data_IF_597084544929
#
_entry.id   IF_597084544929
#
_cell.length_a   1.000
_cell.length_b   1.000
_cell.length_c   1.000
_cell.angle_alpha   90.00
_cell.angle_beta   90.00
_cell.angle_gamma   90.00
#
_symmetry.space_group_name_H-M   'P 1'
#
loop_
_entity.id
_entity.type
_entity.pdbx_description
1 polymer ?
#
# COMPACT_ATOMS: atom_id res chain seq x y z
N UNK A 1 6.44 5.16 -18.04
CA UNK A 1 6.43 6.77 -18.34
C UNK A 1 6.24 6.31 -19.68
N UNK A 2 5.16 7.16 -20.45
CA UNK A 2 5.57 6.66 -21.94
C UNK A 2 7.03 7.62 -22.31
N UNK A 3 7.90 7.76 -23.68
CA UNK A 3 8.93 8.12 -24.24
C UNK A 3 8.91 9.32 -24.08
N UNK A 4 7.86 9.68 -25.17
CA UNK A 4 7.59 11.29 -25.12
C UNK A 4 7.22 12.49 -24.09
N UNK A 5 6.41 11.49 -22.84
CA UNK A 5 6.89 12.26 -21.30
C UNK A 5 7.95 12.91 -20.89
N UNK A 6 9.05 11.33 -20.99
CA UNK A 6 10.26 11.25 -20.47
C UNK A 6 10.97 12.49 -21.61
N UNK A 7 11.16 12.26 -22.69
CA UNK A 7 11.17 13.71 -23.86
C UNK A 7 10.80 14.83 -23.56
N UNK A 8 9.44 14.76 -23.46
CA UNK A 8 9.10 16.81 -22.58
C UNK A 8 9.65 16.65 -21.59
N UNK A 9 9.79 16.15 -20.60
CA UNK A 9 10.27 16.33 -19.15
C UNK A 9 11.94 17.03 -19.91
N UNK A 10 12.68 16.39 -20.29
CA UNK A 10 14.10 16.77 -20.77
C UNK A 10 14.57 17.59 -21.67
N UNK A 11 13.20 18.29 -22.26
CA UNK A 11 12.93 19.13 -23.04
C UNK A 11 12.63 20.82 -22.43
N UNK A 12 11.64 20.57 -20.88
CA UNK A 12 11.38 21.43 -20.20
C UNK A 12 12.70 21.65 -19.04
N UNK A 13 13.31 20.77 -18.48
CA UNK A 13 14.85 20.65 -17.85
C UNK A 13 15.72 21.47 -18.49
N UNK A 14 15.74 21.11 -19.73
CA UNK A 14 16.77 22.12 -20.53
C UNK A 14 16.49 23.09 -21.69
N UNK A 15 15.42 23.98 -20.75
CA UNK A 15 15.34 25.34 -21.04
C UNK A 15 16.52 26.24 -20.82
N UNK A 16 17.12 26.82 -22.13
CA UNK A 16 18.50 27.76 -22.17
C UNK A 16 19.36 26.66 -22.77
N UNK A 17 19.48 25.50 -23.11
CA UNK A 17 20.43 24.96 -23.71
C UNK A 17 19.89 24.39 -25.09
N UNK A 18 21.28 24.55 -26.08
CA UNK A 18 20.76 23.61 -27.20
C UNK A 18 20.64 21.98 -27.27
N UNK A 19 19.45 21.95 -27.51
CA UNK A 19 18.75 20.08 -27.20
C UNK A 19 18.57 19.99 -28.77
N UNK A 20 19.13 19.15 -29.50
CA UNK A 20 18.75 18.27 -31.05
C UNK A 20 18.14 17.09 -30.36
N UNK A 21 16.45 17.02 -30.46
CA UNK A 21 15.85 15.80 -30.41
C UNK A 21 16.46 14.63 -30.37
N UNK A 22 17.15 14.67 -31.76
CA UNK A 22 17.81 13.37 -32.47
C UNK A 22 18.93 13.02 -31.32
N UNK A 23 19.84 13.50 -30.25
CA UNK A 23 20.50 13.78 -29.72
C UNK A 23 19.88 12.93 -27.86
N UNK A 24 19.10 13.52 -28.07
CA UNK A 24 18.27 13.10 -26.62
C UNK A 24 17.43 11.62 -26.97
N UNK A 25 16.92 11.28 -28.28
CA UNK A 25 16.40 9.76 -28.65
C UNK A 25 18.02 9.11 -28.08
N UNK A 26 18.94 9.47 -29.12
CA UNK A 26 20.31 8.57 -28.49
C UNK A 26 20.74 8.30 -27.14
N UNK A 27 20.28 9.42 -26.59
CA UNK A 27 20.77 9.19 -25.40
C UNK A 27 20.20 8.10 -24.37
N UNK A 28 18.31 8.40 -24.73
CA UNK A 28 17.11 7.85 -24.56
C UNK A 28 18.00 6.23 -24.51
N UNK A 29 18.08 6.02 -25.75
CA UNK A 29 18.25 4.67 -26.62
C UNK A 29 19.92 3.70 -25.71
N UNK A 30 20.67 4.71 -25.53
CA UNK A 30 22.21 4.42 -25.15
C UNK A 30 22.14 4.25 -23.33
N UNK A 31 21.22 4.64 -22.89
CA UNK A 31 20.83 4.31 -21.19
C UNK A 31 20.14 3.09 -21.18
N UNK A 32 19.62 2.16 -22.19
CA UNK A 32 19.09 1.14 -22.06
C UNK A 32 17.65 1.12 -21.39
N UNK A 33 16.95 1.79 -21.71
CA UNK A 33 15.42 1.55 -21.45
C UNK A 33 14.68 0.33 -21.79
N UNK A 34 14.07 0.16 -20.63
CA UNK A 34 13.30 -1.46 -21.91
C UNK A 34 11.69 -0.65 -21.77
N UNK A 35 11.56 -1.51 -23.50
CA UNK A 35 10.36 -0.89 -23.68
C UNK A 35 8.95 -1.72 -23.53
N UNK A 36 8.21 -1.79 -23.22
CA UNK A 36 6.58 -3.16 -23.04
C UNK A 36 6.88 -2.68 -24.65
N UNK A 37 6.48 -3.88 -24.86
CA UNK A 37 6.37 -4.55 -26.63
C UNK A 37 5.06 -3.95 -27.29
N UNK A 38 4.57 -3.27 -28.22
CA UNK A 38 3.25 -2.89 -28.47
C UNK A 38 2.91 -1.80 -28.06
N UNK A 39 3.85 -1.15 -27.13
CA UNK A 39 3.36 0.89 -26.37
C UNK A 39 4.61 1.69 -26.78
N UNK A 40 4.28 2.97 -25.99
CA UNK A 40 4.98 4.09 -25.94
C UNK A 40 5.56 3.83 -24.77
N UNK A 41 5.23 2.86 -23.65
CA UNK A 41 5.75 2.88 -22.52
C UNK A 41 7.29 2.23 -21.87
N UNK A 42 8.57 2.89 -21.67
CA UNK A 42 9.61 2.65 -21.02
C UNK A 42 9.77 2.59 -19.63
N UNK A 43 10.58 1.72 -18.96
CA UNK A 43 11.20 1.93 -17.72
C UNK A 43 12.95 1.32 -17.49
N UNK A 44 13.21 2.14 -16.76
CA UNK A 44 15.08 2.02 -16.59
C UNK A 44 14.83 0.47 -16.29
N UNK A 45 15.62 -0.05 -16.34
CA UNK A 45 16.16 -1.84 -15.90
C UNK A 45 16.52 -2.05 -14.50
N UNK A 46 16.72 -0.36 -13.44
CA UNK A 46 16.53 -0.50 -12.27
C UNK A 46 15.64 -0.46 -11.72
N UNK A 47 14.27 -0.31 -12.37
CA UNK A 47 13.09 -0.13 -11.76
C UNK A 47 12.51 -1.24 -12.48
N UNK A 48 12.97 -1.73 -13.55
CA UNK A 48 12.56 -3.30 -13.57
C UNK A 48 12.82 -4.44 -12.81
N UNK A 49 14.14 -4.42 -12.34
CA UNK A 49 14.97 -5.07 -11.37
C UNK A 49 14.56 -4.70 -9.86
N UNK A 50 13.48 -3.26 -9.51
CA UNK A 50 13.38 -3.60 -8.32
C UNK A 50 12.01 -3.96 -8.24
N UNK A 51 10.72 -3.52 -9.48
CA UNK A 51 9.84 -4.32 -9.52
C UNK A 51 9.63 -5.80 -9.16
N UNK A 52 10.14 -6.90 -10.05
CA UNK A 52 10.63 -7.90 -9.87
C UNK A 52 11.01 -8.39 -8.66
N UNK A 53 11.91 -7.79 -7.90
CA UNK A 53 12.15 -7.99 -6.53
C UNK A 53 11.55 -7.87 -5.52
N UNK A 54 10.49 -6.95 -5.48
CA UNK A 54 9.54 -6.75 -4.72
C UNK A 54 8.29 -8.13 -5.32
N UNK A 55 7.78 -8.31 -6.37
CA UNK A 55 7.15 -9.26 -6.44
C UNK A 55 7.51 -10.40 -5.88
N UNK A 56 8.71 -10.84 -6.65
CA UNK A 56 9.50 -12.11 -5.61
C UNK A 56 9.57 -12.29 -4.73
N UNK A 57 9.66 -11.10 -3.56
CA UNK A 57 9.67 -11.06 -2.34
C UNK A 57 8.40 -11.48 -1.58
N UNK A 58 7.15 -10.61 -1.82
CA UNK A 58 6.03 -11.45 -1.92
C UNK A 58 5.44 -12.47 -1.88
N UNK A 59 5.85 -13.21 -3.44
CA UNK A 59 5.87 -14.62 -3.67
C UNK A 59 6.12 -15.56 -3.08
N UNK A 60 7.73 -15.23 -2.81
CA UNK A 60 8.71 -16.34 -2.32
C UNK A 60 7.96 -16.56 -0.72
N UNK A 61 8.05 -15.65 -0.11
CA UNK A 61 7.37 -15.36 1.30
C UNK A 61 6.32 -15.86 1.02
N UNK A 62 5.43 -16.50 0.56
CA UNK A 62 3.90 -17.14 0.78
C UNK A 62 3.97 -18.32 1.43
N UNK A 63 3.11 -18.63 2.91
CA UNK A 63 2.89 -19.54 3.55
C UNK A 63 4.30 -20.00 4.54
N UNK A 64 5.50 -18.94 4.32
CA UNK A 64 6.36 -19.56 4.76
C UNK A 64 6.50 -19.21 6.86
N UNK A 65 5.42 -18.26 7.00
CA UNK A 65 5.72 -17.88 8.39
C UNK A 65 4.32 -18.72 8.92
N UNK A 66 4.17 -18.32 10.13
CA UNK A 66 3.68 -19.12 11.66
C UNK A 66 2.70 -18.11 11.55
N UNK A 67 1.48 -18.52 11.70
CA UNK A 67 0.36 -17.47 11.99
C UNK A 67 0.93 -16.53 12.85
N UNK A 68 0.58 -15.56 13.01
CA UNK A 68 0.39 -13.89 13.91
C UNK A 68 0.20 -14.44 15.21
N UNK A 69 -1.28 -14.34 15.36
CA UNK A 69 -1.94 -15.05 16.48
C UNK A 69 -3.57 -15.54 16.00
N UNK A 70 -3.42 -16.52 15.89
CA UNK A 70 -4.62 -17.34 15.29
C UNK A 70 -5.73 -17.58 15.95
N UNK A 71 -6.04 -17.73 17.46
CA UNK A 71 -6.96 -17.53 18.49
C UNK A 71 -7.29 -16.36 19.06
N UNK A 72 -6.74 -15.11 18.81
CA UNK A 72 -7.47 -13.88 19.06
C UNK A 72 -8.54 -13.55 18.85
N UNK A 73 -9.29 -13.82 19.86
CA UNK A 73 -10.78 -13.06 19.49
C UNK A 73 -11.24 -11.89 19.33
N UNK A 74 -11.39 -11.54 17.81
CA UNK A 74 -11.91 -9.97 17.26
C UNK A 74 -13.21 -9.10 18.52
N UNK A 75 -13.20 -7.82 18.19
CA UNK A 75 -13.47 -7.28 19.33
C UNK A 75 -15.34 -7.43 19.07
N UNK A 76 -16.03 -7.61 19.78
CA UNK A 76 -17.82 -7.75 19.69
C UNK A 76 -18.40 -6.55 18.41
N UNK A 77 -17.69 -5.53 18.98
CA UNK A 77 -18.01 -4.49 18.18
C UNK A 77 -17.36 -3.66 16.93
N UNK A 78 -16.76 -4.91 16.04
CA UNK A 78 -16.38 -5.02 14.98
C UNK A 78 -17.49 -5.61 13.98
N UNK A 79 -17.89 -5.21 13.07
CA UNK A 79 -18.99 -6.02 12.12
C UNK A 79 -18.57 -7.17 11.32
N UNK A 80 -19.38 -8.04 10.88
CA UNK A 80 -19.05 -9.43 10.96
C UNK A 80 -17.38 -9.39 9.65
N UNK A 81 -17.88 -8.73 8.55
CA UNK A 81 -16.52 -8.55 7.51
C UNK A 81 -15.42 -7.93 8.45
N UNK A 82 -15.47 -6.98 9.28
CA UNK A 82 -14.31 -6.53 9.60
C UNK A 82 -13.24 -7.75 10.84
N UNK A 83 -14.24 -8.52 11.41
CA UNK A 83 -13.85 -9.38 11.94
C UNK A 83 -13.52 -10.69 11.37
N UNK A 84 -13.99 -11.04 10.26
CA UNK A 84 -13.13 -11.77 9.06
C UNK A 84 -11.74 -11.41 8.49
N UNK A 85 -11.78 -9.86 8.29
CA UNK A 85 -10.52 -9.59 8.17
C UNK A 85 -9.19 -9.57 8.96
N UNK A 86 -9.94 -9.23 10.33
CA UNK A 86 -8.84 -9.31 11.71
C UNK A 86 -8.38 -11.04 11.50
N UNK A 87 -9.43 -12.03 11.43
CA UNK A 87 -8.87 -13.14 11.95
C UNK A 87 -8.41 -13.23 10.30
N UNK A 88 -8.45 -13.18 9.09
CA UNK A 88 -7.51 -13.38 8.05
C UNK A 88 -5.99 -12.66 7.88
N UNK A 89 -5.81 -11.63 8.57
CA UNK A 89 -4.66 -10.68 8.80
C UNK A 89 -3.94 -11.81 9.44
N UNK A 90 -4.67 -11.96 11.07
CA UNK A 90 -3.54 -12.64 12.19
C UNK A 90 -3.59 -14.07 11.86
N UNK A 91 -4.13 -15.01 10.96
CA UNK A 91 -3.70 -16.33 10.63
C UNK A 91 -3.53 -16.21 9.63
N UNK A 92 -2.50 -14.91 8.75
CA UNK A 92 -1.55 -15.30 7.48
C UNK A 92 -0.52 -15.95 7.95
N UNK A 93 0.33 -16.79 6.62
CA UNK A 93 1.43 -17.58 7.23
C UNK A 93 1.73 -16.87 6.05
N UNK A 94 1.99 -15.72 5.55
CA UNK A 94 2.71 -15.16 4.28
C UNK A 94 3.71 -13.69 4.89
N UNK A 95 4.67 -13.81 4.40
CA UNK A 95 5.86 -12.47 4.90
C UNK A 95 5.42 -11.42 4.49
N UNK A 96 4.19 -11.27 3.53
CA UNK A 96 3.67 -9.77 3.12
C UNK A 96 1.97 -9.99 2.79
N UNK A 97 1.44 -9.80 4.37
CA UNK A 97 -0.48 -9.63 4.32
C UNK A 97 -0.71 -8.78 3.35
N UNK A 98 -1.62 -8.59 2.51
CA UNK A 98 -2.24 -7.70 1.90
C UNK A 98 -4.11 -6.80 2.27
N UNK A 99 -4.25 -5.83 2.83
CA UNK A 99 -5.45 -5.54 3.31
C UNK A 99 -5.99 -4.18 2.75
N UNK A 100 -7.30 -4.56 1.73
CA UNK A 100 -7.60 -3.65 1.09
C UNK A 100 -8.80 -3.18 1.88
N UNK A 101 -9.88 -1.66 1.66
CA UNK A 101 -10.47 -1.25 2.16
C UNK A 101 -10.44 0.19 2.11
N UNK A 102 -11.68 0.80 0.88
CA UNK A 102 -12.18 1.87 0.93
C UNK A 102 -12.22 2.78 2.05
N UNK A 103 -12.30 3.94 1.19
CA UNK A 103 -12.37 5.16 2.57
C UNK A 103 -14.04 4.86 2.70
N UNK A 104 -14.24 5.10 4.45
CA UNK A 104 -15.49 5.05 4.95
C UNK A 104 -15.87 3.59 5.77
N UNK A 105 -14.71 2.47 5.19
CA UNK A 105 -15.19 0.96 5.34
C UNK A 105 -15.05 0.65 6.90
N UNK A 106 -13.97 1.77 7.89
CA UNK A 106 -13.66 1.47 8.98
C UNK A 106 -12.30 0.54 8.80
N UNK A 107 -11.41 1.14 8.06
CA UNK A 107 -9.67 0.61 7.79
C UNK A 107 -9.12 0.60 9.02
N UNK A 108 -9.21 2.05 9.55
CA UNK A 108 -7.98 2.24 10.54
C UNK A 108 -8.69 1.62 12.12
N UNK A 109 -10.10 1.24 12.27
CA UNK A 109 -10.95 0.46 13.37
C UNK A 109 -10.26 -0.95 13.12
N UNK A 110 -10.34 -1.05 12.00
CA UNK A 110 -9.56 -2.88 11.79
C UNK A 110 -8.15 -2.93 11.76
N UNK A 111 -7.15 -1.90 11.56
CA UNK A 111 -6.08 -2.32 12.18
C UNK A 111 -5.75 -2.06 13.39
N UNK A 112 -6.56 -1.35 14.30
CA UNK A 112 -6.43 -1.19 15.59
C UNK A 112 -6.79 -2.24 16.30
N UNK A 113 -7.43 -3.18 15.56
CA UNK A 113 -8.17 -4.46 16.11
C UNK A 113 -7.08 -5.65 15.77
N UNK A 114 -6.15 -5.43 14.80
CA UNK A 114 -5.21 -6.36 14.19
C UNK A 114 -3.68 -6.33 15.02
N UNK A 115 -3.96 -4.39 15.29
CA UNK A 115 -2.58 -4.34 16.18
C UNK A 115 -2.48 -4.96 17.41
N UNK A 116 -4.06 -4.89 18.10
CA UNK A 116 -3.98 -5.57 19.42
C UNK A 116 -4.06 -6.92 19.49
N UNK A 117 -4.22 -7.83 18.20
CA UNK A 117 -4.30 -9.25 18.56
C UNK A 117 -2.75 -9.39 18.10
N UNK A 118 -0.93 -8.85 17.41
CA UNK A 118 -0.29 -8.87 17.61
C UNK A 118 0.21 -9.26 18.47
N UNK A 119 0.18 -7.33 19.58
CA UNK A 119 0.74 -7.36 20.67
C UNK A 119 0.15 -8.33 21.58
N UNK A 120 -0.69 -8.83 21.66
CA UNK A 120 -1.49 -9.74 22.46
C UNK A 120 -0.58 -11.13 22.29
N UNK A 121 0.33 -11.07 21.29
CA UNK A 121 0.89 -12.27 20.93
C UNK A 121 2.52 -12.15 21.39
N UNK A 122 2.41 -10.82 22.14
CA UNK A 122 4.26 -10.77 22.33
C UNK A 122 4.73 -10.61 21.17
N UNK A 123 3.86 -9.85 20.35
CA UNK A 123 5.29 -9.56 18.86
C UNK A 123 5.07 -7.39 18.86
N UNK A 124 6.31 -7.21 18.36
CA UNK A 124 6.37 -6.03 18.27
C UNK A 124 5.43 -5.52 16.98
N UNK A 125 5.29 -4.56 16.97
CA UNK A 125 4.29 -3.67 16.18
C UNK A 125 5.11 -2.04 15.58
N UNK A 126 5.29 -1.95 14.64
CA UNK A 126 5.29 -0.44 13.66
C UNK A 126 4.66 -0.45 12.56
N UNK A 127 3.79 0.50 13.06
CA UNK A 127 2.74 1.38 12.45
C UNK A 127 3.13 2.92 11.19
N UNK A 128 3.26 2.53 9.71
CA UNK A 128 4.01 3.33 9.18
C UNK A 128 2.23 4.08 8.10
N UNK A 129 2.60 5.43 7.46
CA UNK A 129 2.19 5.66 6.80
C UNK A 129 3.05 6.60 5.97
N UNK A 130 2.96 6.73 4.52
CA UNK A 130 3.35 8.13 3.72
C UNK A 130 3.48 9.30 4.34
N UNK A 131 2.78 9.82 4.58
CA UNK A 131 2.54 11.22 5.09
C UNK A 131 2.18 11.59 5.82
N UNK A 132 2.62 12.79 6.89
CA UNK A 132 2.69 13.14 7.99
C UNK A 132 1.01 13.34 8.69
N UNK A 133 0.33 13.77 8.04
CA UNK A 133 -1.13 13.43 7.85
C UNK A 133 -1.80 12.33 8.13
N UNK A 134 -1.77 11.64 7.70
CA UNK A 134 -2.30 10.13 7.97
C UNK A 134 -1.21 9.64 9.47
N UNK A 135 -0.13 10.00 9.64
CA UNK A 135 0.16 9.37 10.76
C UNK A 135 -0.58 10.13 12.12
N UNK A 136 -1.02 11.62 11.59
CA UNK A 136 -1.75 12.28 12.87
C UNK A 136 -3.04 11.78 12.97
N UNK A 137 -3.67 11.42 12.09
CA UNK A 137 -4.74 10.42 11.60
C UNK A 137 -5.02 9.02 12.39
N UNK A 138 -4.19 8.43 12.41
CA UNK A 138 -3.80 6.84 12.83
C UNK A 138 -3.20 6.90 14.36
N UNK A 139 -2.74 8.12 14.87
CA UNK A 139 -2.49 8.68 16.19
C UNK A 139 -3.78 9.02 16.99
N UNK A 140 -4.89 10.08 16.20
CA UNK A 140 -6.10 10.01 16.78
C UNK A 140 -7.12 9.19 16.69
N UNK A 141 -6.54 8.02 15.87
CA UNK A 141 -7.14 6.83 15.97
C UNK A 141 -6.67 5.55 16.91
N UNK A 142 -6.06 6.54 17.89
CA UNK A 142 -5.29 5.25 19.09
C UNK A 142 -4.16 4.50 18.99
N UNK A 143 -3.43 4.58 17.31
CA UNK A 143 -2.83 3.81 17.07
C UNK A 143 -1.58 4.62 17.32
N UNK A 144 0.09 4.14 17.84
CA UNK A 144 1.17 4.60 17.94
C UNK A 144 1.86 4.62 16.40
N UNK A 145 1.74 5.68 15.67
CA UNK A 145 2.24 5.49 14.18
C UNK A 145 3.67 6.52 13.86
N UNK A 146 4.26 6.10 13.12
CA UNK A 146 5.32 6.73 12.29
C UNK A 146 5.49 7.10 11.19
N UNK A 147 6.23 8.41 10.03
CA UNK A 147 6.72 7.99 8.61
C UNK A 147 7.10 7.04 8.23
N UNK A 148 6.81 6.37 6.47
CA UNK A 148 7.80 5.45 6.23
C UNK A 148 9.38 6.13 6.38
N UNK A 149 8.75 7.60 5.81
CA UNK A 149 10.41 8.33 5.49
C UNK A 149 11.59 7.94 6.61
N UNK A 150 10.64 8.34 7.61
CA UNK A 150 11.64 8.32 9.50
C UNK A 150 11.94 7.31 9.25
N UNK A 151 11.16 6.34 9.31
CA UNK A 151 11.79 4.42 9.53
C UNK A 151 12.82 4.41 8.18
N UNK A 152 12.78 4.61 7.36
CA UNK A 152 13.56 4.73 6.33
C UNK A 152 14.75 5.48 6.33
N UNK A 153 14.53 5.72 6.94
CA UNK A 153 16.12 6.85 7.71
C UNK A 153 17.24 6.24 8.62
N UNK A 154 16.15 6.25 9.74
CA UNK A 154 16.56 5.52 10.67
C UNK A 154 17.39 3.99 10.73
N UNK A 155 16.95 3.07 9.69
CA UNK A 155 16.92 1.75 9.08
C UNK A 155 17.00 0.82 10.49
N UNK A 156 16.54 1.08 11.19
CA UNK A 156 16.02 0.13 12.64
C UNK A 156 14.58 -0.43 13.05
N UNK A 157 14.17 -1.31 13.10
CA UNK A 157 13.38 -1.99 13.67
C UNK A 157 13.53 -3.23 14.68
N UNK A 158 12.60 -3.84 15.68
CA UNK A 158 12.64 -4.54 16.62
C UNK A 158 12.67 -5.63 15.91
N UNK A 159 13.90 -6.80 16.52
CA UNK A 159 13.27 -7.90 15.48
C UNK A 159 12.32 -8.79 16.28
N UNK A 160 11.77 -8.88 14.57
CA UNK A 160 10.57 -10.13 14.66
C UNK A 160 9.24 -8.84 14.57
N UNK A 161 9.76 -7.54 13.98
CA UNK A 161 8.71 -6.55 14.72
C UNK A 161 7.30 -7.15 13.03
N UNK A 162 6.38 -6.85 13.19
CA UNK A 162 5.07 -7.16 12.50
C UNK A 162 5.29 -5.18 12.24
N UNK A 163 5.51 -4.98 10.80
CA UNK A 163 5.50 -3.79 10.03
C UNK A 163 3.87 -3.76 9.30
N UNK A 164 3.14 -3.18 9.87
CA UNK A 164 1.88 -2.23 9.35
C UNK A 164 1.79 -0.90 8.57
N UNK A 165 1.75 -0.63 7.67
CA UNK A 165 1.68 0.20 6.32
C UNK A 165 0.43 0.82 5.73
N UNK A 166 0.24 2.30 6.26
CA UNK A 166 -1.64 2.69 5.74
C UNK A 166 -1.13 3.30 4.58
N UNK A 167 -1.97 3.45 4.08
CA UNK A 167 -2.09 3.88 2.58
C UNK A 167 -0.74 3.53 1.71
N UNK A 168 -0.27 2.11 1.70
CA UNK A 168 0.65 1.75 0.78
C UNK A 168 0.72 1.58 -0.79
N UNK A 169 -0.61 2.21 -1.45
CA UNK A 169 -0.51 2.65 -2.51
C UNK A 169 -0.04 3.79 -2.71
N UNK A 170 0.39 4.61 -1.77
CA UNK A 170 1.15 5.76 -2.25
C UNK A 170 2.83 5.76 -2.06
N UNK A 171 3.02 4.57 -1.89
CA UNK A 171 4.46 4.48 -1.69
C UNK A 171 5.18 4.16 -3.00
N UNK A 172 6.57 4.71 -3.66
CA UNK A 172 6.92 4.52 -4.72
C UNK A 172 7.89 2.81 -4.48
N UNK A 173 8.02 2.33 -5.85
CA UNK A 173 8.51 1.27 -5.46
C UNK A 173 9.99 1.33 -4.90
N UNK A 174 10.99 2.20 -5.21
CA UNK A 174 12.33 2.37 -4.33
C UNK A 174 12.07 2.36 -3.22
N UNK A 175 10.87 2.69 -2.31
CA UNK A 175 10.74 3.21 -0.97
C UNK A 175 10.51 1.63 -0.41
N UNK A 176 9.68 1.03 -1.32
CA UNK A 176 9.01 -0.44 -1.06
C UNK A 176 10.04 -1.49 -1.49
N UNK A 177 10.99 -1.20 -2.08
CA UNK A 177 11.80 -2.16 -2.11
C UNK A 177 12.40 -2.10 -0.53
N UNK A 178 13.10 -0.83 -0.34
CA UNK A 178 13.96 -0.60 0.78
C UNK A 178 13.01 -0.65 2.38
N UNK A 179 11.73 -0.73 1.93
CA UNK A 179 10.99 -1.29 3.75
C UNK A 179 10.90 -3.06 3.26
N UNK A 180 10.62 -3.35 2.46
CA UNK A 180 11.06 -4.98 2.28
C UNK A 180 12.06 -5.28 2.68
N UNK A 181 13.29 -5.15 2.15
CA UNK A 181 14.39 -5.34 2.19
C UNK A 181 14.92 -4.77 3.69
N UNK A 182 14.65 -4.28 4.79
CA UNK A 182 14.68 -3.55 6.35
C UNK A 182 14.13 -4.36 6.60
N UNK A 183 12.72 -4.97 6.75
CA UNK A 183 11.74 -6.09 7.19
C UNK A 183 12.23 -7.57 7.28
N UNK A 184 13.09 -7.59 5.97
CA UNK A 184 13.48 -8.88 5.85
C UNK A 184 15.11 -9.13 6.88
N UNK A 185 15.46 -8.05 6.93
CA UNK A 185 17.15 -7.90 8.07
C UNK A 185 16.45 -8.35 9.03
N UNK A 186 15.63 -7.78 9.60
CA UNK A 186 15.29 -8.12 10.85
C UNK A 186 14.16 -9.17 11.58
N UNK A 187 14.00 -9.91 10.69
CA UNK A 187 13.36 -11.01 10.53
C UNK A 187 11.75 -10.48 10.72
N UNK A 188 11.36 -9.82 10.14
CA UNK A 188 9.83 -9.14 10.47
C UNK A 188 8.68 -9.48 9.43
N UNK A 189 8.03 -8.81 10.06
CA UNK A 189 6.55 -9.71 8.69
C UNK A 189 6.43 -7.95 8.15
N UNK A 190 5.02 -7.86 7.18
CA UNK A 190 4.83 -6.33 6.80
C UNK A 190 2.84 -7.13 5.98
N UNK A 191 2.76 -6.27 6.83
CA UNK A 191 0.91 -5.76 6.37
C UNK A 191 1.21 -4.92 5.65
N UNK A 192 0.41 -4.58 4.27
CA UNK A 192 0.49 -3.26 3.93
C UNK A 192 -1.22 -3.19 3.28
N UNK A 193 -1.36 -2.17 3.71
CA UNK A 193 -3.06 -1.66 3.95
C UNK A 193 -3.09 -0.42 2.84
N UNK A 194 -4.04 -0.70 1.88
CA UNK A 194 -4.72 0.36 1.08
C UNK A 194 -5.75 -0.08 0.07
N UNK A 195 -5.80 0.83 -0.55
CA UNK A 195 -6.53 0.42 -2.11
C UNK A 195 -5.91 1.13 -3.61
N UNK A 196 -5.45 0.06 -4.18
CA UNK A 196 -4.95 0.32 -5.36
C UNK A 196 -6.16 0.71 -6.38
N UNK A 197 -6.95 1.05 -6.51
CA UNK A 197 -7.87 1.65 -7.16
C UNK A 197 -8.28 3.31 -6.94
N UNK A 198 -7.69 3.84 -5.86
CA UNK A 198 -7.79 5.46 -5.42
C UNK A 198 -6.22 5.63 -6.17
N UNK A 199 -6.12 6.98 -6.24
CA UNK A 199 -4.97 7.41 -6.67
C UNK A 199 -3.59 6.92 -6.53
N UNK A 200 -2.96 6.10 -7.62
CA UNK A 200 -1.47 5.38 -7.94
C UNK A 200 -0.48 6.60 -7.37
N UNK A 201 0.75 5.78 -6.97
CA UNK A 201 1.90 6.50 -6.56
C UNK A 201 2.25 7.41 -7.41
N UNK A 202 2.62 8.63 -6.54
CA UNK A 202 3.10 10.15 -7.33
C UNK A 202 3.96 9.83 -8.17
N UNK A 203 5.06 8.51 -7.16
CA UNK A 203 6.38 8.18 -7.90
C UNK A 203 6.58 7.08 -8.76
N UNK A 204 7.55 7.29 -9.43
CA UNK A 204 7.37 6.05 -10.97
C UNK A 204 7.45 4.48 -9.67
N UNK A 205 6.16 4.03 -10.19
CA UNK A 205 5.93 2.14 -10.06
C UNK A 205 5.16 2.49 -9.09
N UNK A 206 4.12 1.34 -9.10
CA UNK A 206 3.23 1.03 -7.87
C UNK A 206 3.44 -0.13 -7.60
N UNK A 207 4.54 -0.29 -6.27
CA UNK A 207 4.71 -1.41 -5.59
C UNK A 207 3.70 -2.35 -5.46
N UNK A 208 2.79 -1.95 -4.64
CA UNK A 208 1.84 -2.53 -4.02
C UNK A 208 0.97 -2.69 -5.60
N UNK A 209 0.34 -2.51 -6.11
CA UNK A 209 -0.12 -3.20 -7.56
C UNK A 209 0.42 -4.10 -8.25
N UNK A 210 1.74 -3.87 -8.10
CA UNK A 210 2.59 -5.08 -8.27
C UNK A 210 2.68 -6.39 -7.99
N UNK A 211 2.87 -6.42 -6.57
CA UNK A 211 2.53 -7.51 -5.90
C UNK A 211 1.50 -7.64 -5.82
N UNK A 212 0.13 -7.06 -5.97
CA UNK A 212 -1.20 -7.79 -5.78
C UNK A 212 -1.77 -8.95 -7.18
N UNK A 213 -1.04 -7.84 -8.57
CA UNK A 213 -1.20 -8.74 -9.53
C UNK A 213 -0.25 -9.81 -9.74
N UNK A 214 0.67 -9.90 -9.40
CA UNK A 214 1.60 -10.66 -9.87
C UNK A 214 2.34 -11.83 -8.67
N UNK A 215 2.24 -11.23 -7.69
CA UNK A 215 2.46 -12.15 -6.26
C UNK A 215 1.69 -13.92 -5.88
N UNK A 216 0.44 -13.21 -6.48
CA UNK A 216 -0.46 -14.49 -6.17
C UNK A 216 -0.91 -14.22 -4.39
N UNK A 217 -0.82 -13.51 -4.14
CA UNK A 217 -1.30 -13.10 -2.46
C UNK A 217 -2.71 -12.60 -2.65
N UNK A 218 -3.53 -12.64 -1.77
CA UNK A 218 -5.11 -13.03 -1.93
C UNK A 218 -5.11 -11.76 -0.32
N UNK A 219 -5.45 -10.46 -0.54
CA UNK A 219 -5.82 -9.62 0.00
C UNK A 219 -7.29 -9.94 0.87
N UNK A 220 -7.33 -9.47 2.15
CA UNK A 220 -8.15 -9.11 3.36
C UNK A 220 -9.00 -7.96 2.92
N UNK A 221 -10.12 -7.96 2.17
CA UNK A 221 -10.82 -7.09 1.46
C UNK A 221 -12.26 -6.72 2.63
N UNK A 222 -12.67 -5.03 2.77
CA UNK A 222 -13.28 -4.70 3.33
C UNK A 222 -14.30 -3.86 2.51
N UNK A 223 -15.71 -4.23 1.87
CA UNK A 223 -16.23 -3.33 1.19
C UNK A 223 -17.15 -2.70 1.35
N UNK A 224 -18.06 -2.93 2.76
CA UNK A 224 -18.76 -2.24 3.48
C UNK A 224 -18.24 -0.83 3.66
N UNK A 225 -19.07 0.40 3.23
CA UNK A 225 -18.83 1.48 3.54
C UNK A 225 -19.84 1.84 4.64
N UNK A 226 -18.76 1.94 6.01
CA UNK A 226 -19.87 2.56 7.24
C UNK A 226 -19.76 3.82 7.98
N UNK A 227 -19.10 4.61 7.03
CA UNK A 227 -18.64 6.03 7.91
C UNK A 227 -20.19 7.26 6.91
N UNK A 228 -21.22 6.60 6.41
CA UNK A 228 -21.89 7.22 6.37
C UNK A 228 -22.96 5.98 6.11
N UNK A 229 -23.53 5.42 7.02
CA UNK A 229 -25.18 4.45 7.42
C UNK A 229 -25.53 4.87 7.37
N UNK A 230 -27.06 5.29 6.08
CA UNK A 230 -28.36 5.89 6.06
C UNK A 230 -29.19 5.62 7.37
N UNK A 231 -29.11 4.32 8.12
CA UNK A 231 -29.54 4.27 9.32
C UNK A 231 -29.79 5.27 10.79
N UNK A 232 -28.44 5.98 10.54
CA UNK A 232 -28.31 6.97 11.56
C UNK A 232 -28.51 7.91 11.12
N UNK A 233 -28.58 8.38 9.30
CA UNK A 233 -29.33 9.44 9.43
C UNK A 233 -30.22 10.35 10.16
N UNK A 234 -30.33 11.55 10.58
CA UNK A 234 -31.39 12.32 11.45
C UNK A 234 -32.31 12.51 10.39
N UNK A 235 -32.57 12.82 9.42
CA UNK A 235 -33.27 13.24 8.22
C UNK A 235 -33.60 12.56 7.14
N UNK A 236 -34.67 12.26 6.47
CA UNK A 236 -35.26 11.93 5.18
C UNK A 236 -34.03 11.93 3.99
N UNK A 237 -33.58 13.85 3.74
CA UNK A 237 -32.98 14.39 3.49
C UNK A 237 -31.37 13.77 3.39
N UNK A 238 -30.69 13.79 4.78
CA UNK A 238 -29.67 13.73 4.80
C UNK A 238 -29.31 11.87 4.55
N UNK A 239 -30.33 10.83 4.74
CA UNK A 239 -30.82 9.49 3.98
C UNK A 239 -30.38 9.07 2.98
N UNK A 240 -31.30 9.99 2.01
CA UNK A 240 -31.16 10.52 0.75
C UNK A 240 -29.76 10.93 -0.15
N UNK A 241 -28.84 11.87 0.70
CA UNK A 241 -27.92 11.82 0.43
C UNK A 241 -26.97 11.22 0.61
N UNK A 242 -26.74 10.59 2.03
CA UNK A 242 -25.56 9.59 2.30
C UNK A 242 -26.39 8.09 0.98
N UNK A 243 -26.92 8.07 0.74
CA UNK A 243 -27.47 6.76 -0.03
C UNK A 243 -26.63 7.00 -1.21
N UNK A 244 -26.95 8.61 -1.76
CA UNK A 244 -26.38 8.85 -3.28
C UNK A 244 -25.05 8.44 -3.35
N UNK A 245 -24.18 9.34 -2.07
CA UNK A 245 -23.02 9.39 -2.43
C UNK A 245 -22.88 7.79 -1.83
N UNK A 246 -22.95 6.80 -1.15
CA UNK A 246 -22.48 5.71 -1.17
C UNK A 246 -22.84 4.70 -2.28
N UNK A 247 -23.69 5.07 -3.41
CA UNK A 247 -23.79 4.12 -4.54
C UNK A 247 -22.56 5.29 -5.64
N UNK A 248 -22.04 6.09 -5.22
CA UNK A 248 -21.36 7.05 -6.24
C UNK A 248 -20.00 6.36 -5.68
N UNK A 249 -19.57 6.32 -4.76
CA UNK A 249 -18.26 5.56 -4.16
C UNK A 249 -17.86 4.40 -4.55
N UNK A 250 -19.06 3.70 -4.52
CA UNK A 250 -19.03 2.15 -5.13
C UNK A 250 -18.95 1.92 -6.56
N UNK A 251 -19.62 3.00 -6.82
CA UNK A 251 -19.21 2.92 -8.50
C UNK A 251 -17.65 3.78 -9.16
N UNK A 252 -17.62 4.29 -8.38
CA UNK A 252 -15.85 4.77 -8.32
C UNK A 252 -14.64 4.07 -8.28
N UNK A 253 -15.11 2.80 -7.51
CA UNK A 253 -14.28 1.99 -6.84
C UNK A 253 -14.70 0.51 -7.73
N UNK A 254 -15.41 0.38 -8.73
CA UNK A 254 -15.75 -1.09 -9.28
C UNK A 254 -14.89 -0.29 -10.56
#
# INVERSE_FOLDING_TARGET
VNDYELMTAALVHGRGHDFDLAALREVIEKRGYVREAGTYKITSRDMLRCEYGIVVSARDGRGMELPLNPDFPPASALSPEQAVAVKKILNSRDFITLFRGSAGTGKSFTLREVTAGIQAAGLPVVVLAPQRQQVADLCADGLTADTLAHCLLIKSLPRRAVVLVDEAGQIGGKQMDMLINLVKAHNGRLILSGDTRQHGAVQASDGLRAIEKFSGLRAAVLRDIRRQNPALARSAKERAFVTGYRKAVKAASS
#
